data_IF_864264632194
#
_entry.id   IF_864264632194
#
_cell.length_a   1.000
_cell.length_b   1.000
_cell.length_c   1.000
_cell.angle_alpha   90.00
_cell.angle_beta   90.00
_cell.angle_gamma   90.00
#
_symmetry.space_group_name_H-M   'P 1'
#
loop_
_entity.id
_entity.type
_entity.pdbx_description
1 polymer ?
#
# COMPACT_ATOMS: atom_id res chain seq x y z
N UNK A 1 6.18 -9.05 -14.07
CA UNK A 1 5.74 -9.69 -13.06
C UNK A 1 4.46 -8.52 -12.25
N UNK A 2 4.44 -7.58 -11.78
CA UNK A 2 3.35 -7.26 -11.58
C UNK A 2 2.00 -7.28 -12.39
N UNK A 3 1.72 -7.61 -13.51
CA UNK A 3 0.63 -7.69 -14.57
C UNK A 3 -0.25 -9.15 -14.48
N UNK A 4 1.50 -9.64 -14.24
CA UNK A 4 0.99 -11.58 -13.66
C UNK A 4 0.74 -12.12 -12.56
N UNK A 5 0.76 -11.30 -11.43
CA UNK A 5 0.12 -11.20 -10.46
C UNK A 5 -1.08 -10.93 -10.40
N UNK A 6 -1.38 -9.22 -11.01
CA UNK A 6 -2.77 -9.21 -11.22
C UNK A 6 -3.61 -10.08 -12.18
N UNK A 7 -3.16 -10.66 -12.70
CA UNK A 7 -3.86 -11.47 -13.86
C UNK A 7 -4.39 -12.85 -12.47
N UNK A 8 -3.64 -13.50 -11.60
CA UNK A 8 -3.57 -14.14 -11.02
C UNK A 8 -4.32 -14.13 -9.47
N UNK A 9 -4.64 -12.67 -9.35
CA UNK A 9 -5.60 -12.33 -8.86
C UNK A 9 -6.98 -12.13 -8.91
N UNK A 10 -7.32 -11.16 -10.60
CA UNK A 10 -8.09 -10.97 -10.70
C UNK A 10 -9.01 -12.48 -11.56
N UNK A 11 -8.05 -13.85 -11.67
CA UNK A 11 -8.59 -15.26 -12.04
C UNK A 11 -9.23 -15.91 -10.72
N UNK A 12 -8.84 -15.41 -9.27
CA UNK A 12 -9.72 -15.38 -7.99
C UNK A 12 -10.70 -14.58 -7.62
N UNK A 13 -11.38 -13.70 -8.80
CA UNK A 13 -11.91 -12.59 -7.94
C UNK A 13 -11.60 -11.36 -7.45
N UNK A 14 -10.25 -11.52 -7.63
CA UNK A 14 -9.51 -10.12 -6.44
C UNK A 14 -9.21 -9.24 -7.40
N UNK A 15 -9.61 -7.48 -7.19
CA UNK A 15 -9.72 -6.54 -7.40
C UNK A 15 -7.88 -6.32 -6.97
N UNK A 16 -7.24 -5.64 -7.64
CA UNK A 16 -6.38 -4.90 -7.28
C UNK A 16 -5.72 -3.93 -8.28
N UNK A 17 -5.30 -2.89 -7.49
CA UNK A 17 -4.90 -1.55 -7.97
C UNK A 17 -3.33 -1.77 -7.64
N UNK A 18 -2.64 -0.75 -8.03
CA UNK A 18 -1.16 -0.86 -8.34
C UNK A 18 -0.48 0.68 -8.12
N UNK A 19 0.54 0.54 -6.84
CA UNK A 19 0.91 1.56 -6.30
C UNK A 19 2.61 1.34 -7.28
N UNK A 20 3.40 2.13 -8.01
CA UNK A 20 4.65 1.69 -8.17
C UNK A 20 5.71 3.08 -8.71
N UNK A 21 5.14 3.93 -7.26
CA UNK A 21 6.08 4.90 -6.98
C UNK A 21 6.94 4.96 -5.58
N UNK A 22 7.64 3.59 -5.44
CA UNK A 22 8.27 3.22 -4.73
C UNK A 22 9.63 3.98 -4.74
N UNK A 23 9.93 4.70 -3.43
CA UNK A 23 11.44 5.32 -3.23
C UNK A 23 12.32 4.48 -2.74
N UNK A 24 13.64 4.54 -2.94
CA UNK A 24 14.61 3.99 -1.87
C UNK A 24 14.67 4.68 -0.56
N UNK A 25 14.17 3.65 0.37
CA UNK A 25 14.26 4.29 1.88
C UNK A 25 13.01 5.60 1.43
N UNK A 26 11.89 4.66 1.70
CA UNK A 26 10.40 4.94 1.65
C UNK A 26 9.86 6.64 2.80
N UNK A 27 9.62 7.89 2.54
CA UNK A 27 9.67 8.78 3.58
C UNK A 27 8.17 8.65 3.96
N UNK A 28 7.81 9.34 4.82
CA UNK A 28 6.52 9.70 5.50
C UNK A 28 5.52 9.68 4.60
N UNK A 29 6.08 10.98 3.71
CA UNK A 29 5.04 11.14 2.34
C UNK A 29 4.63 10.07 1.78
N UNK A 30 6.06 9.27 1.32
CA UNK A 30 5.44 8.11 0.33
C UNK A 30 4.27 7.35 1.30
N UNK A 31 4.64 6.80 2.12
CA UNK A 31 3.79 5.84 2.70
C UNK A 31 2.10 6.68 2.86
N UNK A 32 2.17 7.92 3.14
CA UNK A 32 0.69 8.09 3.09
C UNK A 32 -0.05 8.36 1.62
N UNK A 33 0.90 8.43 0.46
CA UNK A 33 0.43 8.17 -0.98
C UNK A 33 -0.52 6.82 -1.11
N UNK A 34 0.70 6.28 -0.88
CA UNK A 34 0.19 4.60 -0.68
C UNK A 34 -1.15 4.59 0.14
N UNK A 35 -1.16 4.81 1.39
CA UNK A 35 -2.46 5.15 1.93
C UNK A 35 -3.32 5.70 1.80
N UNK A 36 -3.69 7.05 0.80
CA UNK A 36 -4.56 7.33 0.39
C UNK A 36 -5.05 6.11 -1.19
N UNK A 37 -4.19 5.84 -1.33
CA UNK A 37 -4.60 5.33 -2.54
C UNK A 37 -5.09 3.52 -1.83
N UNK A 38 -4.70 2.89 -0.77
CA UNK A 38 -5.33 1.95 -0.34
C UNK A 38 -7.46 2.10 -0.03
N UNK A 39 -7.10 3.44 0.85
CA UNK A 39 -8.38 3.91 1.12
C UNK A 39 -9.21 3.87 0.36
N UNK A 40 -9.12 5.26 -0.46
CA UNK A 40 -9.82 6.02 -1.73
C UNK A 40 -10.32 4.38 -2.82
N UNK A 41 -9.50 3.13 -2.92
CA UNK A 41 -10.08 1.98 -3.47
C UNK A 41 -10.46 0.95 -2.81
N UNK A 42 -10.83 1.14 -1.18
CA UNK A 42 -11.56 -0.21 -0.22
C UNK A 42 -10.99 -0.63 -0.01
N UNK A 43 -9.73 -0.93 -0.23
CA UNK A 43 -8.43 -2.29 0.02
C UNK A 43 -8.66 -2.77 0.91
N UNK A 44 -7.96 -3.96 1.30
CA UNK A 44 -8.38 -4.73 2.75
C UNK A 44 -7.14 -5.75 3.14
N UNK A 45 -6.35 -5.43 1.86
CA UNK A 45 -4.75 -6.31 2.14
C UNK A 45 -4.12 -5.75 1.10
N UNK A 46 -2.59 -5.03 1.66
CA UNK A 46 -1.06 -5.26 0.88
C UNK A 46 -0.46 -6.34 0.14
N UNK A 47 -0.38 -6.15 -1.09
CA UNK A 47 0.68 -7.28 -1.79
C UNK A 47 2.09 -6.75 -1.85
N UNK A 48 3.23 -6.90 -1.59
CA UNK A 48 4.69 -5.88 -1.72
C UNK A 48 5.16 -6.63 -3.07
N UNK A 49 5.66 -6.04 -3.91
CA UNK A 49 6.69 -7.24 -4.93
C UNK A 49 7.63 -6.29 -5.55
N UNK A 50 8.73 -7.02 -4.94
CA UNK A 50 10.11 -6.57 -5.47
C UNK A 50 11.16 -6.89 -4.12
N UNK A 51 12.37 -5.75 -3.93
CA UNK A 51 13.06 -6.06 -3.12
C UNK A 51 12.55 -5.25 -1.71
N UNK A 52 13.89 -4.75 -0.92
CA UNK A 52 13.75 -4.48 0.65
C UNK A 52 13.44 -3.22 0.46
N UNK A 53 13.21 -2.31 -0.61
CA UNK A 53 12.07 -1.01 -0.10
C UNK A 53 10.94 -1.07 -0.91
N UNK A 54 10.46 -2.00 -1.83
CA UNK A 54 8.93 -2.12 -1.82
C UNK A 54 8.47 -2.90 -0.18
N UNK A 55 8.81 -3.87 0.11
CA UNK A 55 8.70 -4.49 1.17
C UNK A 55 8.50 -3.70 2.43
N UNK A 56 9.39 -2.71 2.67
CA UNK A 56 9.14 -2.29 4.05
C UNK A 56 8.26 -0.71 3.77
N UNK A 57 8.10 -0.57 2.69
CA UNK A 57 7.27 0.82 2.13
C UNK A 57 5.64 -0.29 2.39
N UNK A 58 5.25 -1.21 1.71
CA UNK A 58 3.87 -1.97 2.49
C UNK A 58 3.95 -2.25 3.66
N UNK A 59 4.71 -2.57 4.46
CA UNK A 59 4.93 -2.73 5.73
C UNK A 59 4.54 -1.29 6.17
N UNK A 60 5.15 -0.69 6.31
CA UNK A 60 4.43 1.38 6.39
C UNK A 60 2.98 1.58 6.25
N UNK A 61 2.52 0.98 5.26
CA UNK A 61 0.92 1.17 4.84
C UNK A 61 0.10 0.06 5.84
N UNK A 62 0.68 -1.04 5.65
CA UNK A 62 -0.05 -2.08 7.01
C UNK A 62 0.11 -1.82 7.93
N UNK A 63 0.99 -1.20 8.75
CA UNK A 63 1.18 -0.72 10.10
C UNK A 63 0.16 0.56 10.62
N UNK A 64 0.43 1.67 9.74
CA UNK A 64 -0.41 2.79 9.90
C UNK A 64 -1.69 2.75 9.45
N UNK A 65 -2.12 1.69 8.26
CA UNK A 65 -3.69 1.54 7.98
C UNK A 65 -4.23 1.01 9.33
N UNK A 66 -3.37 -0.40 10.18
CA UNK A 66 -3.98 -1.09 11.01
C UNK A 66 -4.21 -0.25 12.69
N UNK A 67 -3.32 0.56 12.71
CA UNK A 67 -2.86 1.10 14.16
C UNK A 67 -3.24 2.67 14.19
N UNK A 68 -3.01 3.31 12.88
CA UNK A 68 -3.45 4.54 12.78
C UNK A 68 -4.51 5.46 12.47
N UNK A 69 -5.00 4.62 10.93
CA UNK A 69 -5.94 5.32 10.38
C UNK A 69 -7.53 5.54 10.98
N UNK A 70 -7.47 4.60 12.17
CA UNK A 70 -8.89 5.34 12.74
C UNK A 70 -8.63 6.86 13.98
N UNK A 71 -7.52 7.63 13.19
CA UNK A 71 -6.87 8.60 14.14
C UNK A 71 -7.34 10.06 13.57
N UNK A 72 -8.47 9.95 13.06
CA UNK A 72 -8.77 11.26 12.74
C UNK A 72 -9.14 12.24 13.23
N UNK A 73 -8.44 13.59 13.40
CA UNK A 73 -8.48 14.97 12.76
C UNK A 73 -7.27 15.74 13.94
N UNK A 74 -6.32 15.16 14.63
CA UNK A 74 -5.90 15.72 15.42
C UNK A 74 -3.93 16.41 15.56
N UNK A 75 -3.04 15.10 14.57
CA UNK A 75 -1.94 15.60 14.62
C UNK A 75 -1.61 15.02 13.01
N UNK A 76 -0.91 15.98 12.57
CA UNK A 76 -0.31 16.01 11.43
C UNK A 76 0.84 15.33 12.12
N UNK A 77 1.77 14.42 11.54
CA UNK A 77 3.25 14.57 11.98
C UNK A 77 4.51 15.42 11.44
#
# INVERSE_FOLDING_TARGET
MVKQVQDLLSQRGVDAVVFDGTQPNPTITNVNDGLELLTDNDCDFVVSLGGGSPHDFAKGIALVASNCYQYNSRYSF
#
